data_IF_913079901368
#
_entry.id   IF_913079901368
#
_cell.length_a   1.000
_cell.length_b   1.000
_cell.length_c   1.000
_cell.angle_alpha   90.00
_cell.angle_beta   90.00
_cell.angle_gamma   90.00
#
_symmetry.space_group_name_H-M   'P 1'
#
loop_
_entity.id
_entity.type
_entity.pdbx_description
1 polymer ?
#
# COMPACT_ATOMS: atom_id res chain seq x y z
N UNK A 1 5.11 3.72 2.73
CA UNK A 1 3.60 3.31 2.50
C UNK A 1 3.31 4.92 2.89
N UNK A 2 2.42 5.66 1.86
CA UNK A 2 2.08 6.66 2.46
C UNK A 2 1.26 6.93 3.49
N UNK A 3 1.38 8.21 4.59
CA UNK A 3 1.21 8.30 5.99
C UNK A 3 -0.27 9.27 5.96
N UNK A 4 -1.32 8.78 5.05
CA UNK A 4 -2.33 9.25 4.62
C UNK A 4 -4.06 8.43 5.18
N UNK A 5 -4.83 9.52 5.88
CA UNK A 5 -6.29 8.53 6.30
C UNK A 5 -7.11 9.53 5.03
N UNK A 6 -7.63 9.23 4.19
CA UNK A 6 -8.21 9.68 3.03
C UNK A 6 -10.08 9.34 3.78
N UNK A 7 -10.87 10.57 3.72
CA UNK A 7 -12.32 10.70 3.83
C UNK A 7 -12.73 9.71 2.45
N UNK A 8 -13.55 8.82 2.87
CA UNK A 8 -14.27 7.64 2.05
C UNK A 8 -13.24 6.19 1.93
N UNK A 9 -13.60 5.43 1.25
CA UNK A 9 -12.98 4.29 0.68
C UNK A 9 -11.57 4.20 0.67
N UNK A 10 -10.76 3.57 1.66
CA UNK A 10 -9.07 3.45 1.04
C UNK A 10 -8.94 1.70 0.98
N UNK A 11 -8.19 0.95 0.61
CA UNK A 11 -7.75 -0.36 0.67
C UNK A 11 -6.21 -0.40 1.62
N UNK A 12 -5.93 0.83 2.38
CA UNK A 12 -4.94 1.13 2.84
C UNK A 12 -5.13 0.88 4.44
N UNK A 13 -5.06 0.03 4.76
CA UNK A 13 -5.04 -0.70 6.18
C UNK A 13 -3.85 0.12 7.06
N UNK A 14 -4.84 0.79 8.37
CA UNK A 14 -3.86 1.65 9.23
C UNK A 14 -2.71 0.80 9.80
N UNK A 15 -2.73 -0.31 10.02
CA UNK A 15 -1.03 -0.78 10.69
C UNK A 15 -0.05 -0.67 9.23
N UNK A 16 -0.43 -0.75 8.34
CA UNK A 16 1.07 -0.27 6.75
C UNK A 16 1.27 0.94 6.77
N UNK A 17 0.44 2.30 7.33
CA UNK A 17 0.11 3.49 7.03
C UNK A 17 1.94 4.22 7.89
N UNK A 18 2.19 4.85 6.96
CA UNK A 18 3.98 5.27 7.38
C UNK A 18 4.60 3.90 7.35
N UNK A 19 4.92 3.04 7.27
CA UNK A 19 5.37 1.67 7.37
C UNK A 19 6.60 1.78 6.17
N UNK A 20 7.83 0.85 6.20
CA UNK A 20 8.57 0.58 4.99
C UNK A 20 8.37 -0.65 4.84
N UNK A 21 7.95 -1.18 3.26
CA UNK A 21 7.95 -2.44 2.93
C UNK A 21 8.24 -3.01 2.05
N UNK A 22 9.03 -4.05 1.48
CA UNK A 22 9.79 -4.68 0.23
C UNK A 22 8.14 -5.27 -1.04
N UNK A 23 7.95 -4.71 -1.96
CA UNK A 23 7.75 -5.02 -3.08
C UNK A 23 7.97 -6.54 -3.33
N UNK A 24 7.27 -7.24 -3.53
CA UNK A 24 7.66 -8.78 -4.03
C UNK A 24 6.70 -9.66 -5.07
N UNK A 25 6.37 -8.53 -5.28
CA UNK A 25 5.13 -9.14 -7.18
C UNK A 25 4.54 -8.15 -7.04
N UNK A 26 4.60 -7.72 -8.86
CA UNK A 26 3.71 -6.75 -9.48
C UNK A 26 2.23 -8.55 -9.64
N UNK A 27 0.67 -8.02 -9.51
CA UNK A 27 -0.24 -8.22 -9.24
C UNK A 27 -1.09 -8.28 -11.00
N UNK A 28 -0.52 -6.98 -11.49
CA UNK A 28 -1.10 -6.21 -12.89
C UNK A 28 -1.78 -5.24 -12.42
N UNK A 29 -2.33 -4.75 -13.59
CA UNK A 29 -3.41 -3.30 -13.46
C UNK A 29 -4.35 -3.64 -12.87
N UNK A 30 -5.42 -2.68 -11.88
CA UNK A 30 -6.60 -3.03 -11.78
C UNK A 30 -7.24 -1.49 -11.28
N UNK A 31 -8.54 -1.36 -11.23
CA UNK A 31 -9.21 -0.36 -10.90
C UNK A 31 -9.17 0.29 -9.74
N UNK A 32 -8.65 1.30 -10.00
CA UNK A 32 -8.66 2.38 -7.96
C UNK A 32 -9.41 1.74 -7.00
N UNK A 33 -9.33 1.08 -5.98
CA UNK A 33 -10.93 0.77 -5.05
C UNK A 33 -11.54 1.95 -4.56
N UNK A 34 -10.85 3.34 -4.48
CA UNK A 34 -11.48 4.04 -3.61
C UNK A 34 -12.05 4.98 -4.77
N UNK A 35 -11.95 4.73 -6.11
CA UNK A 35 -12.79 5.91 -7.34
C UNK A 35 -13.92 4.57 -7.73
N UNK A 36 -13.59 3.35 -7.89
CA UNK A 36 -14.41 2.40 -7.79
C UNK A 36 -15.62 2.30 -6.93
N UNK A 37 -15.42 2.54 -5.31
CA UNK A 37 -16.23 2.64 -4.71
C UNK A 37 -17.24 3.79 -4.37
N UNK A 38 -16.54 4.81 -4.70
CA UNK A 38 -17.24 6.17 -4.88
C UNK A 38 -18.02 6.27 -6.08
N UNK A 39 -18.49 5.33 -6.98
CA UNK A 39 -19.03 5.38 -8.25
C UNK A 39 -18.23 5.90 -8.85
N UNK A 40 -17.16 6.39 -9.58
CA UNK A 40 -16.82 6.71 -10.61
C UNK A 40 -16.92 5.69 -11.43
N UNK A 41 -17.22 6.34 -13.09
CA UNK A 41 -17.66 5.79 -14.14
C UNK A 41 -16.89 5.14 -14.95
N UNK A 42 -15.60 5.73 -15.13
CA UNK A 42 -14.04 5.08 -15.10
C UNK A 42 -12.77 5.64 -14.14
N UNK A 43 -13.47 4.51 -13.70
CA UNK A 43 -12.17 4.87 -12.61
C UNK A 43 -10.83 4.13 -12.91
N UNK A 44 -9.43 4.90 -12.83
CA UNK A 44 -8.01 4.90 -12.84
C UNK A 44 -8.21 3.71 -12.73
N UNK A 45 -6.70 3.19 -13.11
CA UNK A 45 -6.33 1.42 -13.26
C UNK A 45 -4.96 1.58 -13.47
N UNK A 46 -4.24 1.00 -11.90
CA UNK A 46 -3.36 1.51 -11.35
C UNK A 46 -2.36 -0.28 -11.55
N UNK A 47 -1.42 -0.14 -11.33
CA UNK A 47 -0.75 -1.37 -10.72
C UNK A 47 -0.79 -1.72 -9.40
N UNK A 48 -0.71 -3.38 -9.24
CA UNK A 48 -1.23 -3.67 -7.80
C UNK A 48 0.51 -4.21 -7.38
N UNK A 49 0.69 -3.56 -6.39
CA UNK A 49 2.00 -4.18 -5.95
C UNK A 49 1.72 -5.07 -4.64
N UNK A 50 1.96 -6.67 -4.73
CA UNK A 50 1.85 -7.33 -3.18
C UNK A 50 2.90 -6.97 -2.02
N UNK A 51 3.14 -6.06 -0.94
CA UNK A 51 4.37 -5.36 -0.42
C UNK A 51 4.57 -6.45 1.01
N UNK A 52 5.47 -7.03 1.03
CA UNK A 52 5.72 -7.41 2.47
C UNK A 52 6.41 -6.91 3.68
N UNK A 53 6.24 -6.26 4.70
CA UNK A 53 6.78 -6.12 5.84
C UNK A 53 6.47 -6.83 7.22
N UNK A 54 7.76 -6.79 7.71
CA UNK A 54 8.23 -7.65 8.66
C UNK A 54 7.30 -7.06 10.21
N UNK A 55 6.76 -8.33 10.55
CA UNK A 55 5.94 -7.89 11.61
C UNK A 55 6.49 -6.99 13.08
N UNK A 56 7.77 -7.11 13.12
CA UNK A 56 8.83 -6.40 13.90
C UNK A 56 8.13 -4.91 13.64
N UNK A 57 8.22 -4.58 12.70
CA UNK A 57 8.36 -3.03 11.96
C UNK A 57 7.09 -2.59 12.02
N UNK A 58 5.74 -3.61 12.42
CA UNK A 58 4.44 -2.68 12.66
C UNK A 58 3.92 -2.94 13.66
N UNK A 59 4.49 -4.30 14.63
CA UNK A 59 4.16 -4.65 16.15
C UNK A 59 5.12 -4.17 17.09
N UNK A 60 6.52 -3.82 16.82
CA UNK A 60 7.39 -4.26 17.86
C UNK A 60 7.53 -5.79 17.84
N UNK A 61 7.12 -6.48 17.50
CA UNK A 61 7.69 -7.86 17.23
C UNK A 61 6.99 -8.64 16.54
N UNK A 62 7.71 -10.06 16.72
CA UNK A 62 7.21 -11.13 15.86
C UNK A 62 7.92 -11.17 14.22
N UNK A 63 8.04 -12.85 14.53
CA UNK A 63 9.30 -13.15 12.96
C UNK A 63 8.40 -13.46 11.51
N UNK A 64 7.52 -13.25 11.64
CA UNK A 64 6.97 -13.25 10.27
C UNK A 64 6.54 -12.27 9.39
N UNK A 65 6.29 -11.94 8.09
CA UNK A 65 5.49 -11.65 7.36
C UNK A 65 4.44 -11.52 7.09
N UNK A 66 3.65 -10.06 7.04
CA UNK A 66 2.69 -9.46 6.33
C UNK A 66 2.83 -9.05 5.38
N UNK A 67 1.61 -9.47 4.38
CA UNK A 67 1.71 -9.30 2.91
C UNK A 67 0.45 -8.10 2.74
N UNK A 68 0.60 -7.10 1.74
CA UNK A 68 -0.61 -6.35 1.33
C UNK A 68 -1.00 -6.30 0.27
N UNK A 69 -1.39 -6.38 -0.11
CA UNK A 69 -1.82 -5.65 -1.72
C UNK A 69 -1.95 -4.35 -2.08
N UNK A 70 -1.32 -3.76 -2.61
CA UNK A 70 -1.51 -2.08 -2.38
C UNK A 70 -1.61 -1.12 -4.08
N UNK A 71 -2.15 -0.20 -4.15
CA UNK A 71 -2.34 0.29 -5.54
C UNK A 71 -0.71 1.08 -5.76
N UNK A 72 -0.51 1.34 -6.69
CA UNK A 72 0.85 2.18 -7.03
C UNK A 72 0.80 3.70 -6.28
N UNK A 73 -0.76 4.22 -6.21
CA UNK A 73 -0.62 5.31 -5.35
C UNK A 73 -0.67 5.32 -4.34
N UNK A 74 -0.86 4.42 -3.49
CA UNK A 74 -1.01 4.39 -1.78
C UNK A 74 0.78 4.25 -1.49
N UNK A 75 1.93 4.15 -2.26
CA UNK A 75 3.20 3.62 -2.13
C UNK A 75 3.80 4.82 -2.93
N UNK A 76 5.46 5.20 -2.00
CA UNK A 76 6.23 5.80 -2.60
C UNK A 76 7.71 5.67 -2.43
N UNK A 77 8.65 5.59 -2.78
CA UNK A 77 9.63 5.11 -3.00
C UNK A 77 10.52 5.72 -1.43
N UNK A 78 11.14 5.11 -1.04
CA UNK A 78 11.99 5.57 0.22
C UNK A 78 12.80 5.71 -0.36
N UNK A 79 12.88 7.27 -0.08
CA UNK A 79 14.12 7.97 -0.29
C UNK A 79 15.78 7.66 0.44
N UNK A 80 16.60 7.57 0.16
CA UNK A 80 18.23 6.97 0.44
C UNK A 80 18.25 8.63 0.78
N UNK A 81 18.59 8.80 2.27
CA UNK A 81 19.02 10.17 2.59
C UNK A 81 20.80 9.67 2.50
N UNK A 82 21.30 10.84 1.21
CA UNK A 82 22.88 10.44 1.62
C UNK A 82 23.66 9.39 1.05
N UNK A 83 24.37 9.46 -0.55
CA UNK A 83 25.46 9.40 -0.68
C UNK A 83 26.41 10.36 -0.02
#
# INVERSE_FOLDING_TARGET
MRAVDPVGHTRVPRYVRGHVGRIVECQGRWALADESAAGVAEPRVEPVYTVAFAAADLWGEGGHEVTVDLWESYIERVRKDGA
#
